data_IF_488398484904
#
_entry.id   IF_488398484904
#
_cell.length_a   1.000
_cell.length_b   1.000
_cell.length_c   1.000
_cell.angle_alpha   90.00
_cell.angle_beta   90.00
_cell.angle_gamma   90.00
#
_symmetry.space_group_name_H-M   'P 1'
#
loop_
_entity.id
_entity.type
_entity.pdbx_description
1 polymer ?
#
# COMPACT_ATOMS: atom_id res chain seq x y z
N UNK A 1 -29.78 1.27 -35.54
CA UNK A 1 -28.73 1.59 -35.84
C UNK A 1 -28.52 2.55 -34.62
N UNK A 2 -27.61 1.93 -33.32
CA UNK A 2 -27.86 3.09 -32.26
C UNK A 2 -27.13 4.19 -32.73
N UNK A 3 -27.86 5.49 -32.38
CA UNK A 3 -27.12 7.08 -32.33
C UNK A 3 -26.15 7.05 -31.36
N UNK A 4 -24.78 7.30 -31.92
CA UNK A 4 -23.39 6.75 -31.19
C UNK A 4 -23.92 8.46 -30.63
N UNK A 5 -23.54 8.78 -29.45
CA UNK A 5 -23.33 9.96 -28.92
C UNK A 5 -22.20 10.82 -29.61
N UNK A 6 -23.06 11.67 -30.79
CA UNK A 6 -21.53 12.45 -31.41
C UNK A 6 -21.51 13.83 -30.35
N UNK A 7 -20.35 14.09 -30.24
CA UNK A 7 -19.89 15.71 -29.56
C UNK A 7 -19.73 16.86 -30.61
N UNK A 8 -19.92 17.28 -30.71
CA UNK A 8 -20.22 19.19 -31.54
C UNK A 8 -19.63 19.84 -30.86
N UNK A 9 -18.47 20.35 -31.22
CA UNK A 9 -18.02 22.07 -30.63
C UNK A 9 -18.79 22.30 -31.07
N UNK A 10 -19.39 23.07 -30.80
CA UNK A 10 -20.53 24.82 -31.44
C UNK A 10 -19.92 25.62 -31.19
N UNK A 11 -18.99 26.16 -30.25
CA UNK A 11 -18.42 27.13 -30.38
C UNK A 11 -17.16 27.27 -29.96
N UNK A 12 -15.94 27.58 -30.50
CA UNK A 12 -15.04 28.08 -30.11
C UNK A 12 -14.79 29.35 -29.62
N UNK A 13 -14.27 30.63 -28.68
CA UNK A 13 -13.97 31.63 -28.47
C UNK A 13 -12.78 31.64 -28.41
N UNK A 14 -11.69 32.28 -28.89
CA UNK A 14 -10.17 32.63 -28.86
C UNK A 14 -10.05 33.84 -28.58
N UNK A 15 -10.53 34.20 -27.93
CA UNK A 15 -9.86 35.40 -27.34
C UNK A 15 -10.44 34.83 -25.90
N UNK A 16 -9.06 34.80 -25.03
CA UNK A 16 -8.83 34.39 -23.91
C UNK A 16 -8.79 35.92 -22.78
N UNK A 17 -10.64 35.85 -21.98
CA UNK A 17 -10.78 37.01 -21.44
C UNK A 17 -10.45 36.64 -19.92
N UNK A 18 -10.05 35.29 -19.68
CA UNK A 18 -9.64 35.19 -18.47
C UNK A 18 -8.10 35.82 -17.90
N UNK A 19 -8.59 36.75 -16.63
CA UNK A 19 -7.30 37.15 -15.76
C UNK A 19 -6.87 36.17 -14.68
N UNK A 20 -5.58 36.67 -15.22
CA UNK A 20 -4.68 35.61 -13.74
C UNK A 20 -5.02 35.98 -12.81
N UNK A 21 -5.95 36.61 -12.34
CA UNK A 21 -6.52 36.91 -10.77
C UNK A 21 -7.54 35.83 -10.83
N UNK A 22 -8.07 35.08 -11.47
CA UNK A 22 -9.39 34.05 -11.98
C UNK A 22 -8.29 32.57 -11.51
N UNK A 23 -6.78 33.02 -11.46
CA UNK A 23 -6.30 31.24 -11.28
C UNK A 23 -6.15 31.37 -10.49
N UNK A 24 -6.65 31.29 -8.98
CA UNK A 24 -6.71 30.77 -7.56
C UNK A 24 -6.26 29.90 -7.21
N UNK A 25 -6.07 28.96 -8.10
CA UNK A 25 -5.25 27.34 -7.86
C UNK A 25 -7.01 26.49 -7.81
N UNK A 26 -8.14 27.10 -8.28
CA UNK A 26 -9.08 26.37 -8.22
C UNK A 26 -10.20 25.72 -9.52
N UNK A 27 -8.75 25.59 -10.64
CA UNK A 27 -9.03 25.22 -11.57
C UNK A 27 -10.30 23.57 -11.44
N UNK A 28 -11.72 24.30 -12.01
CA UNK A 28 -12.61 23.70 -11.38
C UNK A 28 -12.74 22.19 -12.47
N UNK A 29 -12.34 22.29 -13.27
CA UNK A 29 -12.53 21.46 -14.46
C UNK A 29 -11.05 20.58 -14.06
N UNK A 30 -9.96 21.07 -13.81
CA UNK A 30 -9.09 19.77 -13.09
C UNK A 30 -9.17 19.51 -12.10
N UNK A 31 -10.15 19.14 -11.18
CA UNK A 31 -10.31 18.01 -10.43
C UNK A 31 -9.87 17.05 -9.96
N UNK A 32 -9.43 16.55 -9.04
CA UNK A 32 -8.93 15.39 -8.51
C UNK A 32 -8.80 13.65 -8.83
N UNK A 33 -10.08 13.83 -9.72
CA UNK A 33 -10.27 12.53 -10.28
C UNK A 33 -9.81 12.53 -11.40
N UNK A 34 -9.49 13.19 -12.17
CA UNK A 34 -8.81 14.03 -13.37
C UNK A 34 -7.36 13.87 -13.75
N UNK A 35 -7.26 14.69 -12.55
CA UNK A 35 -5.64 14.51 -12.38
C UNK A 35 -5.41 13.73 -11.99
N UNK A 36 -5.92 12.35 -10.85
CA UNK A 36 -5.36 11.35 -10.71
C UNK A 36 -5.46 10.26 -11.91
N UNK A 37 -6.30 9.79 -12.94
CA UNK A 37 -6.36 9.82 -14.16
C UNK A 37 -5.04 9.83 -14.37
N UNK A 38 -5.01 11.25 -15.11
CA UNK A 38 -3.49 11.16 -16.07
C UNK A 38 -2.10 10.53 -15.04
N UNK A 39 -1.96 10.92 -14.11
CA UNK A 39 -0.83 10.09 -13.03
C UNK A 39 -0.70 8.70 -12.82
N UNK A 40 -2.15 8.03 -12.96
CA UNK A 40 -2.13 6.94 -12.47
C UNK A 40 -1.22 5.86 -13.45
N UNK A 41 -0.83 5.84 -14.71
CA UNK A 41 -0.17 5.08 -15.49
C UNK A 41 1.32 5.06 -14.79
N UNK A 42 1.65 6.19 -14.23
CA UNK A 42 3.22 6.33 -13.52
C UNK A 42 3.32 5.45 -12.61
N UNK A 43 2.10 5.49 -11.62
CA UNK A 43 2.38 4.31 -10.67
C UNK A 43 2.38 2.84 -10.68
N UNK A 44 1.37 2.56 -12.26
CA UNK A 44 1.21 1.30 -12.75
C UNK A 44 2.34 0.78 -13.03
N UNK A 45 3.25 1.77 -14.46
CA UNK A 45 4.22 1.29 -14.70
C UNK A 45 5.75 1.16 -13.94
N UNK A 46 6.04 2.02 -13.14
CA UNK A 46 6.89 2.20 -12.36
C UNK A 46 7.18 1.84 -10.85
N UNK A 47 5.97 2.09 -10.54
CA UNK A 47 5.73 1.84 -8.80
C UNK A 47 6.12 2.69 -7.53
N UNK A 48 6.50 3.91 -8.62
CA UNK A 48 6.84 4.75 -8.04
C UNK A 48 5.98 5.48 -7.05
N UNK A 49 6.14 5.49 -5.73
CA UNK A 49 5.23 6.10 -4.76
C UNK A 49 5.09 7.59 -5.27
N UNK A 50 3.80 8.04 -5.56
CA UNK A 50 3.22 9.91 -5.87
C UNK A 50 3.46 10.04 -4.61
N UNK A 51 4.14 10.99 -5.04
CA UNK A 51 4.20 12.46 -3.83
C UNK A 51 3.33 13.50 -4.40
N UNK A 52 2.75 14.41 -3.74
CA UNK A 52 1.36 15.66 -4.07
C UNK A 52 2.95 16.56 -4.66
N UNK A 53 3.78 17.01 -4.03
CA UNK A 53 4.61 17.66 -4.61
C UNK A 53 5.13 17.59 -6.06
N UNK A 54 5.17 16.65 -6.02
CA UNK A 54 5.99 15.77 -7.44
C UNK A 54 4.50 15.81 -8.39
N UNK A 55 3.44 15.89 -8.26
CA UNK A 55 1.93 15.88 -8.76
C UNK A 55 2.01 17.68 -9.20
N UNK A 56 2.23 18.12 -8.52
CA UNK A 56 2.46 19.69 -8.15
C UNK A 56 3.12 20.40 -9.44
N UNK A 57 4.15 19.21 -9.45
CA UNK A 57 5.59 20.14 -10.45
C UNK A 57 4.72 19.74 -11.37
N UNK A 58 4.53 18.67 -11.80
CA UNK A 58 4.31 18.13 -13.29
C UNK A 58 3.12 18.58 -13.70
N UNK A 59 2.27 19.02 -13.32
CA UNK A 59 0.63 19.63 -13.38
C UNK A 59 1.34 21.23 -13.62
N UNK A 60 2.39 21.63 -13.46
CA UNK A 60 2.85 23.05 -13.77
C UNK A 60 3.30 22.98 -14.57
N UNK A 61 4.06 22.53 -14.94
CA UNK A 61 5.23 21.48 -16.14
C UNK A 61 4.49 21.38 -17.61
N UNK A 62 3.48 20.28 -17.37
CA UNK A 62 3.02 19.84 -18.39
C UNK A 62 1.42 20.51 -18.93
N UNK A 63 1.20 21.43 -18.13
CA UNK A 63 -0.74 22.00 -18.41
C UNK A 63 -0.26 23.35 -17.92
N UNK A 64 0.82 23.85 -17.10
CA UNK A 64 1.16 25.02 -16.96
C UNK A 64 -0.21 25.33 -15.62
N UNK A 65 -1.03 24.69 -14.96
CA UNK A 65 -1.61 24.27 -13.87
C UNK A 65 -0.92 24.50 -12.44
N UNK A 66 -0.65 25.42 -12.02
CA UNK A 66 -0.89 25.37 -10.32
C UNK A 66 -1.81 25.13 -9.07
N UNK A 67 -1.94 23.96 -9.34
CA UNK A 67 -2.51 23.41 -7.97
C UNK A 67 -2.29 22.99 -6.38
N UNK A 68 -3.41 23.23 -5.92
CA UNK A 68 -2.79 23.18 -4.38
C UNK A 68 -2.36 21.41 -3.74
N UNK A 69 -1.71 22.39 -2.54
CA UNK A 69 -1.37 20.47 -2.06
C UNK A 69 -2.25 19.54 -1.97
N UNK A 70 -3.92 20.08 -0.89
CA UNK A 70 -4.76 19.23 -1.06
C UNK A 70 -5.87 18.83 -2.39
N UNK A 71 -5.21 19.35 -3.17
CA UNK A 71 -6.04 19.09 -4.79
C UNK A 71 -4.96 17.68 -5.31
N UNK A 72 -3.74 18.06 -4.75
CA UNK A 72 -2.74 16.59 -5.17
C UNK A 72 -2.56 15.60 -4.32
N UNK A 73 -3.23 15.82 -3.40
CA UNK A 73 -2.85 14.72 -2.55
C UNK A 73 -4.23 14.01 -2.73
N UNK A 74 -5.37 14.99 -2.71
CA UNK A 74 -6.68 13.45 -3.18
C UNK A 74 -6.27 13.13 -4.70
N UNK A 75 -5.74 13.44 -5.85
CA UNK A 75 -5.31 12.70 -6.59
C UNK A 75 -4.40 12.08 -6.74
N UNK A 76 -3.21 12.10 -5.31
CA UNK A 76 -3.15 10.87 -5.44
C UNK A 76 -3.29 9.34 -4.71
N UNK A 77 -4.72 9.87 -3.98
CA UNK A 77 -5.07 9.15 -3.59
C UNK A 77 -6.30 8.20 -4.15
N UNK A 78 -6.62 9.17 -5.07
CA UNK A 78 -7.49 8.31 -6.61
C UNK A 78 -6.62 7.93 -7.39
N UNK A 79 -5.35 7.81 -7.79
CA UNK A 79 -4.66 7.59 -8.27
C UNK A 79 -4.31 6.31 -7.81
N UNK A 80 -4.00 6.15 -6.48
CA UNK A 80 -3.46 4.93 -5.64
C UNK A 80 -5.14 3.83 -5.89
N UNK A 81 -6.04 4.36 -5.46
CA UNK A 81 -7.36 3.74 -5.95
C UNK A 81 -7.44 2.84 -7.10
N UNK A 82 -7.13 3.42 -8.44
CA UNK A 82 -7.45 3.29 -9.53
C UNK A 82 -6.44 1.91 -10.20
N UNK A 83 -4.93 2.40 -9.09
CA UNK A 83 -3.97 0.77 -9.38
C UNK A 83 -4.22 -0.08 -8.78
N UNK A 84 -4.46 -0.19 -7.38
CA UNK A 84 -4.05 -0.74 -6.07
C UNK A 84 -5.76 -1.18 -5.42
N UNK A 85 -6.67 -0.45 -6.42
CA UNK A 85 -7.87 -0.99 -5.68
C UNK A 85 -8.60 0.01 -4.00
N UNK A 86 -9.52 0.33 -3.75
CA UNK A 86 -9.91 0.73 -2.40
C UNK A 86 -8.87 0.02 -1.23
N UNK A 87 -8.02 0.74 -0.43
CA UNK A 87 -7.40 0.34 0.87
C UNK A 87 -8.31 -0.37 1.57
N UNK A 88 -9.35 -0.36 1.98
CA UNK A 88 -10.51 -1.72 2.98
C UNK A 88 -10.89 -2.75 1.96
N UNK A 89 -10.59 -2.99 0.82
CA UNK A 89 -10.53 -4.27 -0.06
C UNK A 89 -9.44 -4.80 0.25
N UNK A 90 -8.33 -4.40 0.20
CA UNK A 90 -6.90 -4.83 0.07
C UNK A 90 -6.88 -5.58 1.22
N UNK A 91 -7.25 -5.13 2.89
CA UNK A 91 -7.58 -6.18 4.03
C UNK A 91 -8.39 -7.26 4.28
N UNK A 92 -9.66 -6.81 3.47
CA UNK A 92 -10.86 -8.07 3.22
C UNK A 92 -10.03 -9.01 2.04
N UNK A 93 -9.03 -8.96 1.80
CA UNK A 93 -8.31 -10.01 0.77
C UNK A 93 -7.10 -10.68 1.78
N UNK A 94 -6.42 -10.36 2.45
CA UNK A 94 -5.51 -11.07 3.24
C UNK A 94 -6.27 -12.00 3.47
N UNK A 95 -7.44 -13.05 4.24
CA UNK A 95 -7.48 -14.56 4.45
C UNK A 95 -7.17 -15.34 3.07
N UNK A 96 -8.16 -14.60 1.51
CA UNK A 96 -7.62 -15.47 0.71
C UNK A 96 -6.02 -15.52 -0.01
N UNK A 97 -5.95 -14.70 0.47
CA UNK A 97 -3.76 -14.10 -0.03
C UNK A 97 -2.85 -15.20 0.83
N UNK A 98 -3.51 -15.24 2.18
CA UNK A 98 -2.70 -16.12 3.31
C UNK A 98 -3.17 -17.53 3.21
N UNK A 99 -4.47 -18.17 2.79
CA UNK A 99 -4.59 -19.38 2.35
C UNK A 99 -4.17 -19.76 0.55
N UNK A 100 -3.54 -18.75 0.14
CA UNK A 100 -2.79 -19.14 -1.35
C UNK A 100 -1.25 -19.09 -1.02
N UNK A 101 -1.36 -18.22 -0.41
CA UNK A 101 0.28 -18.25 0.19
C UNK A 101 1.05 -19.57 0.70
N UNK A 102 0.15 -20.29 2.10
CA UNK A 102 0.06 -21.68 2.55
C UNK A 102 0.15 -22.78 1.12
N UNK A 103 -0.93 -22.70 0.25
CA UNK A 103 -1.09 -23.78 -0.45
C UNK A 103 0.41 -23.98 -1.64
N UNK A 104 0.77 -22.24 -1.77
CA UNK A 104 1.80 -22.84 -3.13
C UNK A 104 2.96 -22.71 -2.61
N UNK A 105 3.17 -22.04 -1.21
CA UNK A 105 4.98 -22.16 -0.51
C UNK A 105 4.49 -23.27 1.04
N UNK A 106 5.35 -24.59 0.98
CA UNK A 106 4.97 -25.59 1.47
C UNK A 106 5.39 -25.28 2.90
N UNK A 107 5.30 -25.76 3.97
CA UNK A 107 5.99 -25.43 5.23
C UNK A 107 5.44 -24.01 5.45
N UNK A 108 4.62 -22.86 5.08
CA UNK A 108 4.44 -21.71 5.35
C UNK A 108 3.41 -21.91 6.31
N UNK A 109 3.68 -20.86 7.42
CA UNK A 109 2.74 -20.69 8.52
C UNK A 109 2.15 -19.34 8.78
N UNK A 110 0.78 -19.24 8.48
CA UNK A 110 -0.15 -18.02 8.56
C UNK A 110 -0.48 -18.17 9.65
N UNK A 111 -1.36 -16.29 10.27
CA UNK A 111 -2.46 -16.62 11.07
C UNK A 111 -3.18 -15.31 10.85
N UNK A 112 -4.48 -14.95 10.96
CA UNK A 112 -5.51 -14.11 10.91
C UNK A 112 -6.55 -14.12 11.92
N UNK A 113 -6.44 -12.82 12.79
CA UNK A 113 -6.81 -12.71 13.51
C UNK A 113 -8.21 -11.27 13.36
N UNK A 114 -9.51 -11.28 13.61
CA UNK A 114 -10.53 -10.15 13.59
C UNK A 114 -10.95 -9.81 15.04
N UNK A 115 -11.21 -8.42 15.33
CA UNK A 115 -12.00 -7.84 16.40
C UNK A 115 -13.12 -8.49 16.45
N UNK A 116 -13.81 -8.11 17.86
CA UNK A 116 -15.12 -8.73 17.87
C UNK A 116 -16.65 -7.95 16.87
N UNK A 117 -16.14 -6.64 16.64
CA UNK A 117 -16.70 -6.59 15.48
C UNK A 117 -16.69 -7.18 14.08
N UNK A 118 -15.88 -7.60 13.71
CA UNK A 118 -15.59 -8.21 12.49
C UNK A 118 -14.20 -7.85 11.94
N UNK A 119 -13.54 -7.09 12.14
CA UNK A 119 -12.83 -6.11 11.86
C UNK A 119 -11.40 -6.52 11.88
N UNK A 120 -10.67 -6.13 10.77
CA UNK A 120 -9.04 -7.10 10.71
C UNK A 120 -8.52 -6.52 12.36
N UNK A 121 -7.75 -7.34 12.81
CA UNK A 121 -7.05 -6.85 14.06
C UNK A 121 -5.67 -7.00 14.15
N UNK A 122 -5.32 -8.80 13.41
CA UNK A 122 -4.05 -8.95 13.59
C UNK A 122 -3.69 -9.86 11.88
N UNK A 123 -2.70 -9.72 11.54
CA UNK A 123 -2.02 -11.09 10.66
C UNK A 123 -0.59 -11.25 10.78
N UNK A 124 0.04 -12.55 10.69
CA UNK A 124 1.28 -13.23 11.06
C UNK A 124 1.50 -14.42 9.26
N UNK A 125 2.86 -13.81 9.09
CA UNK A 125 2.90 -15.15 8.41
C UNK A 125 4.40 -15.17 8.26
N UNK A 126 4.71 -16.49 7.66
CA UNK A 126 6.48 -16.82 7.77
C UNK A 126 6.72 -17.67 6.75
N UNK A 127 7.45 -17.58 5.37
CA UNK A 127 7.67 -18.84 4.68
C UNK A 127 8.03 -19.39 5.09
N UNK A 128 7.67 -20.83 4.57
CA UNK A 128 8.25 -22.08 4.85
C UNK A 128 9.70 -22.39 4.63
N UNK A 129 10.27 -21.93 3.22
CA UNK A 129 11.61 -21.53 3.20
C UNK A 129 12.25 -20.64 4.50
N UNK A 130 11.98 -19.44 4.49
CA UNK A 130 12.21 -18.92 5.70
C UNK A 130 12.78 -19.52 7.56
N UNK A 131 11.46 -20.38 7.40
CA UNK A 131 11.35 -21.37 9.18
C UNK A 131 12.76 -22.38 8.41
N UNK A 132 12.31 -22.97 7.10
CA UNK A 132 13.34 -24.09 7.25
C UNK A 132 14.97 -23.36 7.02
N UNK A 133 15.16 -22.26 6.63
CA UNK A 133 16.79 -21.92 6.93
C UNK A 133 16.69 -21.42 7.97
N UNK A 134 16.01 -20.47 8.99
CA UNK A 134 16.45 -20.46 10.54
C UNK A 134 17.03 -21.70 11.06
N UNK A 135 16.31 -22.70 11.23
CA UNK A 135 16.42 -23.78 11.27
C UNK A 135 17.70 -24.45 11.39
N UNK A 136 18.19 -24.67 9.72
CA UNK A 136 18.82 -25.70 9.12
C UNK A 136 20.46 -24.36 9.29
N UNK A 137 20.63 -23.46 8.81
CA UNK A 137 22.05 -22.53 8.81
C UNK A 137 21.92 -20.69 9.27
N UNK A 138 20.64 -20.71 9.43
CA UNK A 138 20.84 -19.15 10.41
C UNK A 138 21.23 -18.99 12.06
N UNK A 139 21.87 -18.15 12.26
CA UNK A 139 22.36 -17.80 13.67
C UNK A 139 20.94 -18.11 14.82
N UNK A 140 20.72 -18.28 15.43
CA UNK A 140 20.08 -18.19 16.50
C UNK A 140 19.34 -17.04 16.64
N UNK A 141 19.55 -15.58 16.31
CA UNK A 141 19.79 -14.49 16.69
C UNK A 141 18.54 -13.69 15.98
N UNK A 142 17.25 -13.46 16.53
CA UNK A 142 16.42 -12.62 16.09
C UNK A 142 16.25 -11.19 16.18
N UNK A 143 16.38 -10.68 15.32
CA UNK A 143 16.10 -8.66 15.62
C UNK A 143 14.73 -8.40 15.02
N UNK A 144 14.16 -7.51 15.78
CA UNK A 144 12.82 -7.75 15.54
C UNK A 144 12.46 -5.88 15.35
N UNK A 145 11.80 -5.61 14.62
CA UNK A 145 11.20 -4.13 14.34
C UNK A 145 10.05 -3.85 14.07
N UNK A 146 9.37 -2.74 14.70
CA UNK A 146 7.75 -1.94 14.04
C UNK A 146 8.09 -1.07 13.42
N UNK A 147 7.52 -0.91 11.94
CA UNK A 147 7.12 0.22 11.68
C UNK A 147 6.02 0.88 11.69
N UNK A 148 5.77 2.03 11.53
CA UNK A 148 3.91 2.83 10.88
C UNK A 148 4.02 2.55 9.41
N UNK A 149 3.14 1.74 8.90
CA UNK A 149 1.96 1.84 7.71
C UNK A 149 1.33 2.99 7.58
N UNK A 150 2.10 3.41 6.50
CA UNK A 150 1.37 4.93 5.32
C UNK A 150 0.08 4.31 4.82
N UNK A 151 -1.36 5.14 5.07
CA UNK A 151 -2.12 5.36 4.45
C UNK A 151 -3.33 5.37 5.63
N UNK A 152 -4.77 5.23 4.76
CA UNK A 152 -5.86 5.39 5.41
C UNK A 152 -5.93 4.39 6.74
N UNK A 153 -5.73 3.71 7.04
CA UNK A 153 -5.63 2.50 8.25
C UNK A 153 -4.93 2.77 8.98
N UNK A 154 -3.82 2.89 8.45
CA UNK A 154 -2.52 2.93 9.84
C UNK A 154 -2.28 1.50 9.97
N UNK A 155 -1.44 1.63 11.24
CA UNK A 155 -1.40 0.27 11.42
C UNK A 155 0.12 0.00 11.81
N UNK A 156 0.77 -0.84 12.43
CA UNK A 156 2.41 -1.30 12.32
C UNK A 156 2.75 -2.41 12.13
N UNK A 157 3.45 -2.56 11.07
CA UNK A 157 4.38 -3.63 10.05
C UNK A 157 4.91 -4.10 11.15
N UNK A 158 5.05 -5.46 12.04
CA UNK A 158 5.95 -5.84 12.47
C UNK A 158 7.39 -7.01 11.51
N UNK A 159 8.29 -6.92 11.84
CA UNK A 159 9.28 -7.52 10.94
C UNK A 159 9.91 -8.63 11.94
N UNK A 160 10.43 -9.81 12.08
CA UNK A 160 11.48 -10.64 12.45
C UNK A 160 12.49 -10.96 11.40
N UNK A 161 13.80 -10.67 11.61
CA UNK A 161 14.77 -11.05 10.87
C UNK A 161 15.84 -11.44 11.63
N UNK A 162 16.46 -12.08 11.37
CA UNK A 162 18.07 -13.05 11.27
C UNK A 162 19.12 -12.21 10.98
N UNK A 163 20.64 -12.76 11.61
CA UNK A 163 21.68 -12.40 10.47
C UNK A 163 21.90 -14.12 10.02
N UNK A 164 22.66 -14.23 8.76
CA UNK A 164 22.88 -15.41 8.14
C UNK A 164 24.47 -15.73 8.77
N UNK A 165 25.28 -16.35 7.91
CA UNK A 165 26.44 -16.78 8.17
C UNK A 165 27.57 -15.82 8.10
N UNK A 166 26.93 -15.13 6.88
CA UNK A 166 27.59 -13.87 6.15
C UNK A 166 27.14 -12.74 6.30
N UNK A 167 26.58 -12.44 7.40
CA UNK A 167 26.03 -10.89 8.12
C UNK A 167 24.98 -10.30 7.39
N UNK A 168 24.27 -11.60 6.77
CA UNK A 168 22.75 -10.57 5.18
C UNK A 168 21.82 -10.49 6.11
N UNK A 169 21.03 -9.75 6.23
CA UNK A 169 19.93 -9.63 6.71
C UNK A 169 18.90 -11.00 6.11
N UNK A 170 18.44 -12.21 6.90
CA UNK A 170 17.60 -12.76 6.58
C UNK A 170 16.03 -12.63 7.27
N UNK A 171 15.16 -12.48 6.35
CA UNK A 171 13.50 -12.62 6.83
C UNK A 171 13.33 -13.80 7.32
N UNK A 172 12.53 -13.75 8.72
CA UNK A 172 11.78 -15.09 9.49
C UNK A 172 10.52 -14.88 9.05
N UNK A 173 9.94 -13.57 9.74
CA UNK A 173 8.47 -13.48 10.29
C UNK A 173 8.12 -12.04 9.89
N UNK A 174 6.48 -11.88 9.41
CA UNK A 174 5.88 -10.65 9.66
C UNK A 174 4.89 -10.83 10.24
N UNK A 175 4.43 -9.48 10.32
CA UNK A 175 3.22 -9.84 11.32
C UNK A 175 2.19 -7.70 11.22
N UNK A 176 1.34 -8.22 10.81
CA UNK A 176 0.30 -6.67 10.67
C UNK A 176 -0.56 -6.24 11.82
N UNK A 177 -0.49 -5.26 12.32
CA UNK A 177 -1.22 -4.64 13.32
C UNK A 177 -1.80 -3.69 13.70
N UNK A 178 -2.95 -3.54 14.99
CA UNK A 178 -4.01 -2.15 14.80
C UNK A 178 -2.73 -0.95 15.52
N UNK A 179 -2.17 -1.26 16.24
CA UNK A 179 -1.24 -0.67 17.35
C UNK A 179 -0.06 -0.88 17.53
N UNK A 180 1.06 -0.38 18.06
CA UNK A 180 2.13 -0.78 18.58
C UNK A 180 2.21 -0.62 20.13
N UNK A 181 1.72 -1.69 20.71
CA UNK A 181 1.24 -1.65 22.41
C UNK A 181 1.75 -3.26 22.57
N UNK A 182 1.63 -3.08 23.98
CA UNK A 182 1.98 -4.30 24.71
C UNK A 182 0.88 -5.87 24.17
N UNK A 183 -0.29 -5.44 23.82
CA UNK A 183 -1.17 -6.62 23.10
C UNK A 183 -0.25 -7.19 22.05
N UNK A 184 -0.13 -6.49 20.72
CA UNK A 184 0.33 -6.29 19.70
C UNK A 184 1.75 -7.32 19.84
N UNK A 185 2.40 -6.56 19.97
CA UNK A 185 3.76 -7.29 20.29
C UNK A 185 3.96 -8.50 20.91
N UNK A 186 2.85 -8.78 22.04
CA UNK A 186 2.98 -10.16 22.34
C UNK A 186 2.43 -10.70 22.15
N UNK A 187 1.51 -10.32 21.05
CA UNK A 187 0.50 -11.48 20.30
C UNK A 187 1.66 -11.73 19.40
N UNK A 188 1.99 -10.75 18.56
CA UNK A 188 3.42 -11.25 17.37
C UNK A 188 4.43 -11.83 18.02
N UNK A 189 5.15 -11.82 19.22
CA UNK A 189 6.38 -12.62 19.82
C UNK A 189 5.52 -14.21 19.86
N UNK A 190 4.50 -14.34 20.00
CA UNK A 190 3.98 -15.80 20.42
C UNK A 190 3.60 -16.07 19.19
N UNK A 191 3.04 -15.67 18.12
CA UNK A 191 3.27 -16.50 16.40
C UNK A 191 5.03 -16.38 16.10
N UNK A 192 5.49 -15.50 15.92
CA UNK A 192 7.24 -16.34 15.75
C UNK A 192 7.63 -17.03 16.52
N UNK A 193 7.57 -17.10 18.04
CA UNK A 193 7.95 -18.28 18.70
C UNK A 193 7.39 -19.82 18.48
N UNK A 194 5.91 -20.08 18.28
CA UNK A 194 5.07 -21.09 17.95
C UNK A 194 5.43 -21.72 16.28
N UNK A 195 6.12 -20.36 15.53
CA UNK A 195 6.58 -20.66 14.15
C UNK A 195 7.65 -21.23 14.57
N UNK A 196 9.04 -20.68 14.98
CA UNK A 196 9.70 -21.73 15.04
C UNK A 196 9.93 -22.75 16.05
N UNK A 197 9.35 -22.96 16.82
CA UNK A 197 9.26 -24.27 17.75
C UNK A 197 8.49 -25.63 17.30
N UNK A 198 7.64 -25.06 16.20
CA UNK A 198 7.06 -26.33 15.56
C UNK A 198 7.62 -27.56 14.98
N UNK A 199 7.89 -28.37 15.33
CA UNK A 199 8.49 -29.48 14.24
C UNK A 199 7.44 -29.50 12.96
N UNK A 200 8.21 -28.97 11.79
CA UNK A 200 6.88 -29.38 10.82
C UNK A 200 7.50 -30.45 10.26
N UNK A 201 6.70 -31.50 10.45
CA UNK A 201 6.58 -33.17 10.06
C UNK A 201 6.65 -33.29 8.54
#
# INVERSE_FOLDING_TARGET
MDEGEYWQIRKIDKEHSCTIESFQCRFRQANSSVIGELVSPKLRVNGTALKPKDIMTEMQLHYGLHIQYTKAWRAKDHAESIVFGPAAESFQRIPSYLYMLERTNLGTVTDFELDDDGRFKFCFFSYGACIRGFRSSIRPVIAIDGTHLKGRFRGILFVAACSDGNEQVYPLAFGIGHKENRESWTWFLRRVRKCIDCPTD
#
